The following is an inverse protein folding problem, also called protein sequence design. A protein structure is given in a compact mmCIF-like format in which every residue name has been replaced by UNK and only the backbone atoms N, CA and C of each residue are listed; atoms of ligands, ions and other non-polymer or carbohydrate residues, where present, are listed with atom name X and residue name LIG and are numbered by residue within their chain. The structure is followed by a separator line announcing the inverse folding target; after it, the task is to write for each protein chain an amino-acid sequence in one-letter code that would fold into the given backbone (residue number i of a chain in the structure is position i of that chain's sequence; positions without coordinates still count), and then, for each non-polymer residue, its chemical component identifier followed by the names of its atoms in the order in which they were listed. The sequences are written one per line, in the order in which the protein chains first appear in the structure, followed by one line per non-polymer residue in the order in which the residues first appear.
data_IF_064365559027
#
_entry.id   IF_064365559027
#
_cell.length_a   1.000
_cell.length_b   1.000
_cell.length_c   1.000
_cell.angle_alpha   90.00
_cell.angle_beta   90.00
_cell.angle_gamma   90.00
#
_symmetry.space_group_name_H-M   'P 1'
#
loop_
_entity.id
_entity.type
_entity.pdbx_description
1 polymer ?
#
# COMPACT_ATOMS: atom_id res chain seq x y z
N UNK A 1 18.11 -0.60 8.61
CA UNK A 1 17.53 -2.15 7.70
C UNK A 1 19.55 -2.39 7.51
N UNK A 2 19.10 -2.91 6.39
CA UNK A 2 21.55 -3.48 7.02
C UNK A 2 21.82 -2.50 5.91
N UNK A 3 20.84 -1.62 4.62
CA UNK A 3 21.73 -0.81 4.22
C UNK A 3 22.10 0.65 4.89
N UNK A 4 21.24 1.06 5.87
CA UNK A 4 21.89 2.08 7.04
C UNK A 4 23.12 1.20 7.98
N UNK A 5 23.09 -0.23 8.36
CA UNK A 5 24.47 -0.59 8.74
C UNK A 5 25.47 -0.72 8.21
N UNK A 6 25.49 -0.72 6.41
CA UNK A 6 26.74 -0.85 5.69
C UNK A 6 27.27 0.15 5.35
N UNK A 7 26.66 1.50 6.41
CA UNK A 7 27.74 2.74 6.19
C UNK A 7 27.49 3.69 4.61
N UNK A 8 26.88 2.60 3.37
CA UNK A 8 26.74 3.15 2.11
C UNK A 8 26.15 4.51 2.51
N UNK A 9 26.08 5.44 1.55
CA UNK A 9 25.55 6.64 1.29
C UNK A 9 24.40 5.99 0.27
N UNK A 10 23.16 6.47 0.67
CA UNK A 10 22.24 5.90 -0.01
C UNK A 10 20.66 7.34 0.42
N UNK A 11 19.96 7.22 -1.43
CA UNK A 11 19.33 8.00 -0.95
C UNK A 11 17.49 7.60 -1.33
N UNK A 12 16.65 8.25 -0.98
CA UNK A 12 15.30 7.19 -1.17
C UNK A 12 14.32 8.56 -1.86
N UNK A 13 14.02 7.76 -3.23
CA UNK A 13 13.63 9.11 -3.83
C UNK A 13 11.91 8.21 -4.06
N UNK A 14 10.91 8.95 -5.06
CA UNK A 14 8.97 8.77 -5.07
C UNK A 14 10.38 7.79 -6.11
N UNK A 15 8.99 7.10 -6.95
CA UNK A 15 9.07 5.96 -7.79
C UNK A 15 9.23 6.49 -9.11
N UNK A 16 9.80 6.56 -10.39
CA UNK A 16 9.68 6.63 -11.54
C UNK A 16 8.64 6.11 -12.35
N UNK A 17 8.04 7.30 -12.91
CA UNK A 17 7.20 7.34 -13.77
C UNK A 17 6.60 7.51 -15.35
N UNK A 18 6.12 6.83 -16.17
CA UNK A 18 6.36 7.23 -17.78
C UNK A 18 5.87 8.81 -17.34
N UNK A 19 7.06 9.06 -18.37
CA UNK A 19 6.87 10.31 -18.68
C UNK A 19 5.69 11.18 -20.00
N UNK A 20 5.68 10.12 -20.30
CA UNK A 20 4.70 9.86 -21.92
C UNK A 20 3.12 9.86 -21.20
N UNK A 21 3.06 9.06 -20.30
CA UNK A 21 1.71 8.41 -19.85
C UNK A 21 0.97 9.97 -19.05
N UNK A 22 -0.39 10.57 -19.76
CA UNK A 22 -1.18 11.77 -19.62
C UNK A 22 -1.41 11.71 -17.78
N UNK A 23 -1.66 12.90 -17.54
CA UNK A 23 -1.63 13.66 -16.01
C UNK A 23 -0.16 12.72 -14.88
N UNK A 24 0.52 11.74 -15.56
CA UNK A 24 1.44 11.33 -14.47
C UNK A 24 2.38 12.32 -13.67
N UNK A 25 3.15 12.37 -12.58
CA UNK A 25 2.59 11.23 -11.77
C UNK A 25 0.97 11.09 -11.30
N UNK A 26 0.46 10.10 -10.64
CA UNK A 26 -0.51 10.14 -10.08
C UNK A 26 -0.09 9.10 -8.68
N UNK A 27 -0.92 9.56 -7.52
CA UNK A 27 -0.98 8.50 -6.34
C UNK A 27 -0.61 7.22 -6.57
N UNK A 28 0.17 7.23 -5.52
CA UNK A 28 0.49 5.29 -5.14
C UNK A 28 -1.08 4.98 -4.36
N UNK A 29 -0.84 3.63 -4.39
CA UNK A 29 -1.75 2.87 -3.49
C UNK A 29 -0.98 2.89 -2.21
N UNK A 30 -1.85 2.01 -1.13
CA UNK A 30 -1.43 2.15 -0.21
C UNK A 30 -1.34 0.13 -0.30
N UNK A 31 -0.14 -0.56 0.30
CA UNK A 31 -0.09 -2.13 0.85
C UNK A 31 -0.32 -1.76 2.45
N UNK A 32 -0.14 -3.59 2.83
CA UNK A 32 -0.09 -3.70 4.19
C UNK A 32 -1.97 -4.79 4.43
N UNK A 33 -2.36 -4.37 5.80
CA UNK A 33 -3.05 -4.47 6.10
C UNK A 33 -4.34 -3.14 6.66
N UNK A 34 -5.35 -4.18 7.42
CA UNK A 34 -6.21 -3.53 7.85
C UNK A 34 -7.17 -4.51 8.95
N UNK A 35 -7.75 -3.20 10.10
CA UNK A 35 -8.09 -4.51 11.16
C UNK A 35 -9.79 -4.51 10.61
N UNK A 36 -10.56 -5.68 10.53
CA UNK A 36 -11.76 -5.70 10.65
C UNK A 36 -12.73 -6.49 11.40
N UNK A 37 -13.77 -6.69 11.85
CA UNK A 37 -14.35 -6.72 12.99
C UNK A 37 -15.82 -7.91 12.85
N UNK A 38 -15.16 -8.45 13.35
CA UNK A 38 -16.67 -9.94 13.05
C UNK A 38 -17.78 -9.78 13.13
N UNK A 39 -18.27 -9.89 12.50
CA UNK A 39 -19.78 -10.09 12.63
C UNK A 39 -20.78 -10.81 13.79
N UNK A 40 -21.76 -10.75 14.20
CA UNK A 40 -22.64 -11.35 15.26
C UNK A 40 -22.06 -11.49 16.37
N UNK A 41 -21.15 -10.11 17.51
CA UNK A 41 -20.89 -10.21 18.50
C UNK A 41 -21.99 -8.83 19.58
N UNK A 42 -21.36 -9.24 20.15
CA UNK A 42 -22.86 -8.44 21.24
C UNK A 42 -22.38 -7.25 21.50
N UNK A 43 -22.85 -6.22 21.55
CA UNK A 43 -23.06 -4.33 22.00
C UNK A 43 -21.87 -4.31 23.12
N UNK A 44 -21.48 -5.04 23.81
CA UNK A 44 -20.50 -5.19 25.16
C UNK A 44 -19.22 -4.77 24.31
N UNK A 45 -18.65 -6.50 23.59
CA UNK A 45 -18.14 -6.91 22.43
C UNK A 45 -17.49 -5.55 21.35
N UNK A 46 -18.53 -4.96 20.81
CA UNK A 46 -18.77 -3.45 19.77
C UNK A 46 -18.01 -2.59 20.69
N UNK A 47 -18.47 -2.26 21.67
CA UNK A 47 -18.31 -0.84 22.87
C UNK A 47 -16.76 -0.82 22.71
N UNK A 48 -16.20 -2.42 23.20
CA UNK A 48 -14.75 -2.55 23.27
C UNK A 48 -13.45 -2.52 22.32
N UNK A 49 -14.25 -3.01 20.95
CA UNK A 49 -13.61 -3.23 19.93
C UNK A 49 -13.44 -1.23 19.17
N UNK A 50 -14.93 -0.86 19.15
CA UNK A 50 -14.74 0.82 19.22
C UNK A 50 -13.76 1.52 19.96
N UNK A 51 -13.65 1.51 21.39
CA UNK A 51 -12.88 2.13 22.40
C UNK A 51 -11.42 1.70 21.77
N UNK A 52 -11.07 0.45 21.84
CA UNK A 52 -9.89 -0.02 20.85
C UNK A 52 -8.79 0.88 19.68
N UNK A 53 -10.19 0.45 18.48
CA UNK A 53 -9.76 1.50 17.50
C UNK A 53 -9.45 3.29 17.75
N UNK A 54 -10.51 3.57 18.55
CA UNK A 54 -10.57 5.11 18.97
C UNK A 54 -8.91 5.26 19.92
N UNK A 55 -8.73 4.50 20.59
CA UNK A 55 -7.18 4.30 20.95
C UNK A 55 -6.30 4.22 20.25
N UNK A 56 -6.31 3.49 19.06
CA UNK A 56 -5.61 3.09 17.92
C UNK A 56 -5.54 4.64 16.92
N UNK A 57 -6.58 5.17 17.15
CA UNK A 57 -6.67 6.61 15.87
C UNK A 57 -6.14 7.79 16.98
N UNK A 58 -5.36 7.77 17.73
CA UNK A 58 -5.38 8.83 18.81
C UNK A 58 -3.67 9.59 18.14
N UNK A 59 -3.54 10.71 18.05
CA UNK A 59 -2.34 11.44 17.41
C UNK A 59 -1.23 10.66 18.15
N UNK A 60 -1.09 10.71 18.79
CA UNK A 60 0.17 10.03 19.65
C UNK A 60 0.37 8.84 19.67
N UNK A 61 -0.47 8.00 19.55
CA UNK A 61 -0.61 6.83 19.66
C UNK A 61 0.05 6.17 17.96
N UNK A 62 -1.08 6.98 17.17
CA UNK A 62 -0.63 6.86 15.19
C UNK A 62 1.17 7.10 15.14
N UNK A 63 1.63 8.35 15.56
CA UNK A 63 2.97 9.09 15.70
C UNK A 63 3.80 7.58 16.38
N UNK A 64 3.18 8.04 17.21
CA UNK A 64 4.29 6.46 17.60
C UNK A 64 4.28 5.14 17.43
N UNK A 65 3.50 4.57 16.20
CA UNK A 65 3.37 3.23 15.53
C UNK A 65 3.73 3.52 14.23
N UNK A 66 3.93 4.59 13.58
CA UNK A 66 4.75 5.00 12.52
C UNK A 66 5.96 5.34 12.76
N UNK A 67 6.42 5.95 13.50
CA UNK A 67 7.81 6.42 13.69
C UNK A 67 8.52 5.19 14.25
N UNK A 68 8.07 4.13 14.64
CA UNK A 68 8.63 2.83 15.39
C UNK A 68 7.99 1.48 14.23
N UNK A 69 7.41 1.86 13.72
CA UNK A 69 7.25 0.34 12.70
C UNK A 69 7.81 0.30 11.41
N UNK A 70 7.83 1.98 10.83
CA UNK A 70 7.63 2.33 9.43
C UNK A 70 6.81 1.91 8.21
N UNK A 71 5.33 1.76 9.38
CA UNK A 71 3.85 2.06 8.13
C UNK A 71 3.86 3.22 8.03
N UNK A 72 3.11 3.70 7.19
CA UNK A 72 2.52 5.21 7.35
C UNK A 72 1.54 5.66 8.14
N UNK A 73 1.61 6.61 8.60
CA UNK A 73 0.77 7.75 9.69
C UNK A 73 -0.96 7.04 9.21
N UNK A 74 -1.89 6.85 9.55
CA UNK A 74 -3.23 6.92 8.83
C UNK A 74 -3.70 8.00 9.40
N UNK A 75 -3.77 8.85 9.95
CA UNK A 75 -4.25 10.22 10.21
C UNK A 75 -3.17 11.11 9.36
N UNK A 76 -3.97 12.49 9.10
CA UNK A 76 -3.14 13.91 8.68
C UNK A 76 -2.38 14.45 10.16
N UNK A 77 -3.75 13.94 11.04
CA UNK A 77 -3.02 14.85 12.49
C UNK A 77 -1.40 14.31 12.78
N UNK A 78 -1.37 12.97 12.99
CA UNK A 78 -0.24 11.89 13.04
C UNK A 78 1.23 12.31 12.26
N UNK A 79 0.44 12.12 11.07
CA UNK A 79 1.84 12.94 10.17
C UNK A 79 2.16 14.11 10.23
N UNK A 80 1.40 15.56 10.62
CA UNK A 80 1.79 16.32 11.21
C UNK A 80 2.17 16.94 12.65
N UNK A 81 1.81 15.87 13.32
CA UNK A 81 2.42 15.50 14.81
C UNK A 81 4.12 14.94 14.47
N UNK A 82 4.52 13.69 13.68
CA UNK A 82 5.21 13.24 12.68
C UNK A 82 6.43 14.34 12.40
N UNK A 83 5.81 15.38 11.68
CA UNK A 83 6.44 16.78 10.89
C UNK A 83 7.09 17.24 12.09
N UNK A 84 6.14 18.07 13.07
CA UNK A 84 6.44 19.36 14.04
C UNK A 84 7.36 18.70 14.88
N UNK A 85 7.89 17.28 15.28
CA UNK A 85 9.16 16.55 16.30
C UNK A 85 10.09 16.32 15.25
N UNK A 86 10.38 16.66 14.58
CA UNK A 86 11.46 16.86 13.74
C UNK A 86 11.67 15.58 13.12
N UNK A 87 11.02 13.89 13.05
CA UNK A 87 11.17 13.05 13.29
C UNK A 87 11.86 12.86 11.43
N UNK A 88 11.41 13.37 10.52
CA UNK A 88 11.66 13.33 8.92
C UNK A 88 13.00 14.28 8.93
N UNK A 89 13.36 15.23 9.68
CA UNK A 89 14.71 15.45 9.14
C UNK A 89 16.30 14.46 9.74
N UNK A 90 15.65 13.93 10.90
CA UNK A 90 16.31 13.11 11.44
C UNK A 90 16.52 11.35 10.75
N UNK A 91 15.10 11.42 10.15
CA UNK A 91 15.07 9.95 9.29
C UNK A 91 15.02 10.54 7.79
N UNK A 92 16.05 10.78 7.42
CA UNK A 92 15.38 11.15 5.64
C UNK A 92 15.06 10.43 4.85
N UNK A 93 13.46 10.68 4.57
CA UNK A 93 13.36 9.54 3.58
C UNK A 93 11.93 8.73 4.34
N UNK A 94 12.03 8.84 5.31
CA UNK A 94 10.62 8.53 6.06
C UNK A 94 9.43 9.14 5.56
N UNK A 95 9.58 10.46 5.36
CA UNK A 95 8.34 11.39 4.55
C UNK A 95 7.86 11.20 3.22
N UNK A 96 9.13 10.47 2.42
CA UNK A 96 8.94 9.81 1.03
C UNK A 96 7.70 9.38 0.54
N UNK A 97 7.70 8.42 1.39
CA UNK A 97 5.98 7.62 0.71
C UNK A 97 4.77 7.92 1.19
N UNK A 98 4.81 9.01 2.18
CA UNK A 98 3.58 9.84 2.58
C UNK A 98 3.64 10.99 1.73
N UNK A 99 4.80 11.40 0.67
CA UNK A 99 4.60 12.64 -0.26
C UNK A 99 3.76 12.24 -1.11
N UNK A 100 4.97 10.83 -1.95
CA UNK A 100 4.36 9.79 -3.22
C UNK A 100 2.69 9.82 -3.21
N UNK A 101 1.98 9.06 -1.83
CA UNK A 101 1.02 8.59 -2.03
C UNK A 101 -0.20 9.59 -1.70
N UNK A 102 0.21 11.32 -1.22
CA UNK A 102 -0.40 12.27 -1.08
C UNK A 102 0.10 13.57 -2.37
N UNK A 103 0.63 13.08 -2.95
CA UNK A 103 0.85 14.05 -4.44
C UNK A 103 0.14 14.48 -5.33
N UNK A 104 -0.89 13.65 -5.13
CA UNK A 104 -2.12 14.20 -6.27
C UNK A 104 -3.63 13.42 -5.62
N UNK A 105 -4.41 13.99 -5.78
CA UNK A 105 -6.26 13.49 -5.63
C UNK A 105 -6.08 12.46 -6.41
N UNK A 106 -6.68 11.55 -5.53
CA UNK A 106 -7.38 9.95 -6.05
C UNK A 106 -7.92 10.11 -6.93
N UNK A 107 -8.24 9.33 -8.30
CA UNK A 107 -8.90 9.04 -8.69
C UNK A 107 -9.81 7.86 -8.79
N UNK A 108 -11.05 7.79 -8.81
CA UNK A 108 -12.09 6.50 -8.96
C UNK A 108 -11.33 5.17 -8.98
N UNK A 109 -10.24 5.62 -9.95
CA UNK A 109 -9.38 3.92 -10.24
C UNK A 109 -7.78 4.16 -9.93
N UNK A 110 -7.79 5.06 -8.55
CA UNK A 110 -6.30 4.86 -7.97
C UNK A 110 -6.42 5.15 -6.38
N UNK A 111 -7.84 4.75 -5.79
CA UNK A 111 -8.07 4.72 -4.70
C UNK A 111 -7.31 3.39 -3.98
N UNK A 112 -7.36 2.11 -4.33
CA UNK A 112 -7.08 1.16 -4.15
C UNK A 112 -7.41 0.15 -4.74
N UNK A 113 -6.86 -1.10 -5.10
CA UNK A 113 -7.86 -2.58 -6.12
C UNK A 113 -8.58 -3.13 -4.91
N UNK A 114 -9.32 -3.21 -5.79
CA UNK A 114 -10.53 -4.50 -4.96
C UNK A 114 -10.92 -5.48 -5.79
N UNK A 115 -11.00 -6.41 -5.71
CA UNK A 115 -11.08 -7.72 -6.56
C UNK A 115 -11.57 -8.88 -5.52
N UNK A 116 -12.76 -9.75 -6.04
CA UNK A 116 -12.73 -10.89 -5.06
C UNK A 116 -11.18 -12.14 -5.59
N UNK A 117 -11.03 -12.90 -4.60
CA UNK A 117 -9.81 -13.67 -4.74
C UNK A 117 -8.36 -12.62 -5.36
N UNK A 118 -7.93 -11.32 -5.05
CA UNK A 118 -7.11 -10.96 -5.40
C UNK A 118 -5.77 -11.59 -5.06
N UNK A 119 -5.14 -12.67 -3.40
CA UNK A 119 -3.78 -13.20 -3.73
C UNK A 119 -3.64 -14.20 -5.04
N UNK A 120 -4.87 -14.89 -5.60
CA UNK A 120 -4.26 -15.62 -6.60
C UNK A 120 -4.03 -14.86 -8.19
N UNK A 121 -4.93 -13.50 -8.57
CA UNK A 121 -4.82 -12.91 -9.55
C UNK A 121 -3.13 -12.47 -9.32
N UNK A 122 -2.78 -11.66 -7.94
CA UNK A 122 -1.40 -11.49 -8.13
C UNK A 122 -0.77 -12.73 -8.20
N UNK A 123 -0.55 -14.22 -7.78
CA UNK A 123 0.42 -14.98 -8.04
C UNK A 123 0.41 -15.67 -9.92
N UNK A 124 -0.34 -15.14 -10.63
CA UNK A 124 -0.93 -15.45 -11.89
C UNK A 124 -0.13 -14.10 -12.27
N UNK A 125 -0.12 -12.77 -12.26
CA UNK A 125 0.69 -11.89 -12.64
C UNK A 125 1.94 -12.07 -12.00
N UNK A 126 2.10 -12.45 -10.97
CA UNK A 126 3.37 -12.37 -10.96
C UNK A 126 4.09 -13.91 -12.14
N UNK A 127 3.55 -14.30 -12.31
CA UNK A 127 3.55 -16.21 -12.83
C UNK A 127 4.05 -15.45 -14.45
N UNK A 128 3.24 -14.73 -14.66
CA UNK A 128 3.62 -14.13 -16.46
C UNK A 128 4.55 -13.00 -16.70
N UNK A 129 4.74 -12.48 -15.56
CA UNK A 129 5.95 -11.51 -15.44
C UNK A 129 7.02 -11.95 -15.43
N UNK A 130 7.30 -13.33 -14.47
CA UNK A 130 8.09 -14.15 -14.33
C UNK A 130 8.76 -14.75 -15.63
N UNK A 131 8.00 -15.63 -16.33
CA UNK A 131 8.67 -15.80 -17.58
C UNK A 131 8.26 -14.75 -18.77
N UNK A 132 7.99 -13.85 -18.41
CA UNK A 132 8.34 -12.55 -19.69
C UNK A 132 10.30 -11.84 -19.77
N UNK A 133 10.46 -11.96 -18.15
CA UNK A 133 11.69 -12.02 -17.81
C UNK A 133 12.50 -13.16 -18.12
N UNK A 134 12.03 -14.23 -18.51
CA UNK A 134 13.52 -15.11 -18.53
C UNK A 134 12.79 -15.35 -19.98
N UNK A 135 12.44 -14.24 -20.92
CA UNK A 135 12.45 -14.38 -22.16
C UNK A 135 11.59 -15.70 -23.07
N UNK A 136 10.75 -15.92 -21.81
CA UNK A 136 9.36 -17.26 -22.73
C UNK A 136 8.52 -16.71 -23.54
N UNK A 137 7.65 -15.70 -23.09
CA UNK A 137 6.89 -14.37 -23.86
C UNK A 137 7.54 -13.06 -23.94
N UNK A 138 6.45 -12.55 -24.11
CA UNK A 138 7.07 -10.91 -24.86
C UNK A 138 5.78 -10.34 -23.95
N UNK A 139 6.64 -9.25 -23.79
CA UNK A 139 5.60 -8.03 -22.81
C UNK A 139 3.91 -8.46 -22.59
N UNK A 140 3.70 -8.03 -24.26
CA UNK A 140 1.87 -8.21 -24.78
C UNK A 140 1.46 -9.38 -24.39
N UNK A 141 2.13 -10.48 -24.44
CA UNK A 141 1.60 -12.10 -24.02
C UNK A 141 1.35 -12.40 -22.71
N UNK A 142 2.49 -11.51 -22.09
CA UNK A 142 2.34 -11.60 -20.19
C UNK A 142 1.11 -10.96 -19.84
N UNK A 143 0.95 -9.96 -20.29
CA UNK A 143 -0.43 -8.95 -19.93
C UNK A 143 -1.18 -9.58 -20.89
N UNK A 144 -1.80 -10.15 -21.48
CA UNK A 144 -2.72 -10.69 -22.07
C UNK A 144 -2.83 -12.29 -21.42
N UNK A 145 -2.58 -13.08 -21.29
CA UNK A 145 -2.38 -14.11 -20.38
C UNK A 145 -2.48 -13.87 -18.65
N UNK A 146 -2.37 -12.55 -18.21
CA UNK A 146 -2.31 -12.66 -17.22
C UNK A 146 -3.98 -11.45 -16.78
N UNK A 147 -4.13 -11.06 -17.42
CA UNK A 147 -6.07 -10.87 -18.01
C UNK A 147 -7.10 -11.80 -18.44
N UNK A 148 -6.62 -12.84 -19.62
CA UNK A 148 -7.14 -14.04 -19.30
C UNK A 148 -7.54 -14.83 -18.50
N UNK A 149 -6.37 -15.25 -17.61
CA UNK A 149 -6.68 -16.58 -16.20
C UNK A 149 -6.57 -15.56 -14.96
N UNK A 150 -6.25 -13.91 -14.94
CA UNK A 150 -7.05 -13.73 -13.92
C UNK A 150 -8.74 -13.63 -13.67
N UNK A 151 -9.31 -12.87 -15.15
CA UNK A 151 -10.92 -13.39 -15.01
C UNK A 151 -11.17 -14.23 -15.27
N UNK A 152 -10.98 -15.30 -15.21
CA UNK A 152 -11.35 -16.80 -15.18
C UNK A 152 -11.35 -16.97 -13.57
N UNK A 153 -9.69 -16.68 -13.13
CA UNK A 153 -10.11 -16.88 -11.48
C UNK A 153 -10.98 -16.14 -10.70
N UNK A 154 -11.13 -14.64 -11.00
CA UNK A 154 -12.10 -13.83 -10.42
C UNK A 154 -13.55 -14.77 -10.73
N UNK A 155 -14.20 -14.77 -11.93
CA UNK A 155 -15.52 -15.65 -12.03
C UNK A 155 -15.42 -16.95 -11.29
N UNK A 156 -14.45 -17.50 -11.08
CA UNK A 156 -14.72 -18.90 -10.34
C UNK A 156 -15.05 -18.83 -8.92
N UNK A 157 -14.39 -17.50 -8.44
CA UNK A 157 -14.50 -16.99 -6.87
C UNK A 157 -15.66 -16.45 -6.70
N UNK A 158 -16.20 -16.13 -8.35
CA UNK A 158 -17.74 -15.20 -7.76
C UNK A 158 -19.35 -16.24 -7.81
N UNK A 159 -18.60 -17.52 -8.27
CA UNK A 159 -19.87 -18.42 -8.41
C UNK A 159 -19.61 -19.67 -7.78
N UNK A 160 -18.94 -19.44 -6.53
CA UNK A 160 -18.70 -20.11 -5.12
C UNK A 160 -19.53 -19.39 -4.19
#
# INVERSE_FOLDING_TARGET
GDIVKSGMNYGIGQLPYDSDAKGAPQNTTPGGASLWVFGNKSDEEYKGVAAFFAYLSKTDVQEYLHQKSGYLPVTLAAYEATKKSGFYDKNPGRETPILQMTGKSPTDNSKGVRLPNLPQVRDIQNEELEKMLAGQQTAQQALDNAVARGNAAIKEALDN
#
